data_IF_832645497925
#
_entry.id   IF_832645497925
#
_cell.length_a   1.000
_cell.length_b   1.000
_cell.length_c   1.000
_cell.angle_alpha   90.00
_cell.angle_beta   90.00
_cell.angle_gamma   90.00
#
_symmetry.space_group_name_H-M   'P 1'
#
loop_
_entity.id
_entity.type
_entity.pdbx_description
1 polymer ?
#
# COMPACT_ATOMS: atom_id res chain seq x y z
N UNK A 1 10.44 -2.45 -29.61
CA UNK A 1 10.84 -3.23 -27.96
C UNK A 1 11.08 -2.41 -26.96
N UNK A 2 11.59 -0.95 -27.93
CA UNK A 2 11.19 0.16 -26.82
C UNK A 2 9.83 1.29 -26.83
N UNK A 3 8.66 1.13 -27.94
CA UNK A 3 7.58 1.22 -28.05
C UNK A 3 6.69 0.67 -26.95
N UNK A 4 6.80 -0.96 -26.78
CA UNK A 4 5.81 -1.00 -26.21
C UNK A 4 5.96 -0.60 -24.66
N UNK A 5 7.03 -0.20 -23.93
CA UNK A 5 7.17 0.19 -22.16
C UNK A 5 6.69 1.71 -22.82
N UNK A 6 6.60 2.68 -23.44
CA UNK A 6 5.76 4.41 -23.75
C UNK A 6 4.27 3.87 -23.52
N UNK A 7 3.85 2.73 -24.39
CA UNK A 7 2.32 2.21 -24.46
C UNK A 7 1.69 1.85 -22.69
N UNK A 8 2.47 1.08 -21.87
CA UNK A 8 1.95 0.74 -21.17
C UNK A 8 2.10 2.09 -19.63
N UNK A 9 2.70 3.34 -19.62
CA UNK A 9 2.83 4.06 -18.91
C UNK A 9 1.83 5.03 -19.13
N UNK A 10 0.75 4.96 -19.95
CA UNK A 10 -0.64 5.51 -20.26
C UNK A 10 -1.85 4.91 -19.80
N UNK A 11 -2.16 3.77 -19.32
CA UNK A 11 -2.44 2.86 -18.60
C UNK A 11 -2.73 2.51 -17.05
N UNK A 12 -1.61 3.54 -16.53
CA UNK A 12 -1.56 3.96 -14.83
C UNK A 12 -2.85 4.29 -14.30
N UNK A 13 -3.59 4.22 -14.03
CA UNK A 13 -4.94 4.70 -13.60
C UNK A 13 -4.59 5.54 -12.52
N UNK A 14 -4.96 6.67 -12.32
CA UNK A 14 -4.72 7.58 -11.81
C UNK A 14 -5.79 7.55 -10.50
N UNK A 15 -5.20 7.48 -9.08
CA UNK A 15 -7.05 7.74 -8.46
C UNK A 15 -6.50 8.92 -7.93
N UNK A 16 -7.02 10.16 -8.33
CA UNK A 16 -6.83 11.38 -7.96
C UNK A 16 -7.96 11.64 -6.18
N UNK A 17 -7.58 11.90 -5.55
CA UNK A 17 -8.53 12.20 -4.41
C UNK A 17 -7.86 13.68 -4.57
N UNK A 18 -8.81 14.88 -4.06
CA UNK A 18 -9.25 15.96 -3.67
C UNK A 18 -9.35 16.29 -2.19
N UNK A 19 -8.82 16.42 -1.60
CA UNK A 19 -8.58 16.75 -0.15
C UNK A 19 -9.26 18.23 -0.10
N UNK A 20 -10.88 18.30 1.09
CA UNK A 20 -10.72 19.77 0.77
C UNK A 20 -10.43 20.50 1.83
N UNK A 21 -9.27 20.33 2.32
CA UNK A 21 -9.03 21.40 3.28
C UNK A 21 -6.74 20.93 3.29
N UNK A 22 -6.62 20.52 2.04
CA UNK A 22 -5.31 21.14 0.93
C UNK A 22 -5.33 20.68 -0.22
N UNK A 23 -4.74 21.73 -1.19
CA UNK A 23 -4.71 21.67 -2.81
C UNK A 23 -3.44 20.59 -2.67
N UNK A 24 -3.23 19.35 -2.32
CA UNK A 24 -2.46 18.45 -3.02
C UNK A 24 -3.34 17.00 -3.38
N UNK A 25 -3.58 16.81 -4.73
CA UNK A 25 -4.19 15.32 -5.06
C UNK A 25 -2.89 14.53 -4.85
N UNK A 26 -3.74 13.62 -3.85
CA UNK A 26 -2.51 12.19 -3.35
C UNK A 26 -2.74 11.19 -5.03
N UNK A 27 -1.43 11.47 -5.63
CA UNK A 27 -1.32 10.39 -6.81
C UNK A 27 -0.88 8.93 -5.84
N UNK A 28 -1.62 7.77 -5.75
CA UNK A 28 -1.27 6.44 -5.60
C UNK A 28 -1.12 5.61 -6.75
N UNK A 29 -0.07 4.70 -7.24
CA UNK A 29 -0.37 4.01 -8.16
C UNK A 29 -0.26 2.40 -8.03
N UNK A 30 -1.33 2.01 -8.74
CA UNK A 30 -1.29 0.51 -8.35
C UNK A 30 -0.54 -0.24 -8.86
N UNK A 31 0.58 -1.25 -8.57
CA UNK A 31 1.28 -2.53 -9.24
C UNK A 31 0.55 -3.63 -9.40
N UNK A 32 0.61 -3.92 -11.33
CA UNK A 32 0.00 -5.37 -11.39
C UNK A 32 0.88 -6.23 -10.96
N UNK A 33 0.23 -7.00 -9.77
CA UNK A 33 0.32 -8.29 -9.31
C UNK A 33 -0.31 -9.22 -8.35
N UNK A 34 -0.32 -10.01 -8.41
CA UNK A 34 -1.05 -11.19 -7.69
C UNK A 34 -0.85 -10.98 -6.14
N UNK A 35 -1.79 -11.60 -5.05
CA UNK A 35 -2.02 -11.60 -4.07
C UNK A 35 -0.40 -11.38 -3.17
N UNK A 36 -0.77 -11.13 -1.48
CA UNK A 36 0.39 -11.11 -1.03
C UNK A 36 1.21 -12.59 -0.36
N UNK A 37 0.60 -13.57 -0.68
CA UNK A 37 1.04 -14.99 -0.55
C UNK A 37 1.87 -15.23 -1.95
N UNK A 38 1.48 -14.89 -2.96
CA UNK A 38 1.84 -15.27 -4.64
C UNK A 38 3.06 -13.95 -4.70
N UNK A 39 2.94 -13.07 -3.95
CA UNK A 39 4.06 -12.16 -4.10
C UNK A 39 5.42 -12.57 -3.42
N UNK A 40 5.12 -13.12 -2.09
CA UNK A 40 6.27 -13.65 -1.15
C UNK A 40 6.75 -14.97 -1.56
N UNK A 41 5.96 -15.63 -2.20
CA UNK A 41 6.81 -17.06 -3.14
C UNK A 41 7.43 -16.67 -4.16
N UNK A 42 7.69 -15.31 -4.55
CA UNK A 42 8.80 -15.15 -6.00
C UNK A 42 10.06 -15.04 -4.58
N UNK A 43 11.17 -15.70 -6.14
CA UNK A 43 12.42 -16.00 -5.15
C UNK A 43 12.79 -14.34 -4.17
N UNK A 44 13.84 -14.46 -3.49
CA UNK A 44 14.15 -13.33 -3.07
C UNK A 44 14.93 -12.08 -3.85
N UNK A 45 15.73 -12.66 -4.79
CA UNK A 45 16.26 -11.83 -5.92
C UNK A 45 15.25 -10.92 -7.01
N UNK A 46 14.83 -11.51 -6.76
CA UNK A 46 13.45 -11.30 -8.07
C UNK A 46 12.72 -9.62 -7.10
N UNK A 47 12.07 -10.28 -5.70
CA UNK A 47 11.60 -8.67 -5.13
C UNK A 47 12.70 -7.84 -4.58
N UNK A 48 13.80 -8.27 -4.33
CA UNK A 48 14.54 -6.75 -4.08
C UNK A 48 14.62 -6.37 -5.69
N UNK A 49 15.26 -7.38 -6.53
CA UNK A 49 15.03 -6.19 -7.93
C UNK A 49 14.13 -5.16 -8.00
N UNK A 50 12.73 -5.41 -7.68
CA UNK A 50 11.29 -5.35 -8.34
C UNK A 50 11.81 -3.55 -7.17
N UNK A 51 11.85 -4.00 -6.05
CA UNK A 51 12.13 -3.21 -5.03
C UNK A 51 13.04 -2.12 -5.02
N UNK A 52 14.40 -2.39 -5.36
CA UNK A 52 14.92 -1.24 -5.88
C UNK A 52 14.71 -0.36 -7.06
N UNK A 53 14.22 -0.83 -8.17
CA UNK A 53 13.91 -0.51 -9.43
C UNK A 53 12.77 0.79 -9.06
N UNK A 54 11.24 0.19 -8.30
CA UNK A 54 10.80 1.07 -7.58
C UNK A 54 11.30 2.34 -7.13
N UNK A 55 12.38 2.17 -5.79
CA UNK A 55 12.93 3.60 -5.04
C UNK A 55 14.16 4.36 -6.16
N UNK A 56 14.35 3.55 -7.24
CA UNK A 56 15.40 4.34 -8.41
C UNK A 56 14.41 5.24 -9.31
N UNK A 57 13.23 4.82 -9.32
CA UNK A 57 12.18 5.36 -10.45
C UNK A 57 11.34 6.41 -9.58
N UNK A 58 11.01 6.08 -8.52
CA UNK A 58 10.50 7.19 -7.04
C UNK A 58 10.47 7.08 -5.67
N UNK A 59 12.23 8.07 -5.70
CA UNK A 59 13.14 7.86 -4.52
C UNK A 59 11.79 8.39 -2.88
N UNK A 60 10.91 9.35 -3.47
CA UNK A 60 10.23 9.94 -2.34
C UNK A 60 8.97 9.18 -2.43
N UNK A 61 9.07 7.84 -2.22
CA UNK A 61 7.77 7.05 -2.30
C UNK A 61 8.71 5.82 -1.89
N UNK A 62 7.48 4.99 -1.08
CA UNK A 62 7.45 3.97 -0.54
C UNK A 62 6.72 2.62 -1.19
N UNK A 63 7.28 1.32 -1.16
CA UNK A 63 6.81 0.27 -2.22
C UNK A 63 6.37 -0.50 -0.92
N UNK A 64 4.94 -0.51 -0.58
CA UNK A 64 3.90 -1.25 0.37
C UNK A 64 3.32 -2.36 -0.21
N UNK A 65 3.51 -3.70 0.39
CA UNK A 65 2.21 -4.45 -0.02
C UNK A 65 1.57 -4.58 1.20
N UNK A 66 0.35 -5.28 1.05
CA UNK A 66 -1.04 -5.27 1.91
C UNK A 66 -1.47 -6.12 1.60
N UNK A 67 -1.45 -6.84 2.82
CA UNK A 67 -2.42 -7.77 2.65
C UNK A 67 -3.65 -7.75 3.39
N UNK A 68 -4.58 -8.98 3.59
CA UNK A 68 -5.89 -9.09 4.09
C UNK A 68 -6.50 -10.19 4.33
N UNK A 69 -7.69 -10.82 5.61
CA UNK A 69 -7.82 -11.74 5.61
C UNK A 69 -8.50 -12.06 4.57
N UNK A 70 -9.21 -13.49 4.09
CA UNK A 70 -10.10 -13.79 2.86
C UNK A 70 -11.39 -13.11 3.14
N UNK A 71 -11.88 -12.33 4.44
CA UNK A 71 -13.37 -11.69 4.23
C UNK A 71 -13.24 -10.64 3.83
N UNK A 72 -12.08 -9.85 3.56
CA UNK A 72 -11.92 -8.54 3.15
C UNK A 72 -11.53 -8.96 1.10
N UNK A 73 -12.03 -7.94 1.29
CA UNK A 73 -11.93 -7.93 -1.00
C UNK A 73 -11.57 -6.86 -0.76
N UNK A 74 -10.09 -7.40 -1.68
CA UNK A 74 -9.24 -5.91 -1.84
C UNK A 74 -8.96 -5.93 -3.04
N UNK A 75 -9.05 -4.92 -3.71
CA UNK A 75 -9.01 -5.03 -5.33
C UNK A 75 -7.10 -5.05 -5.74
N UNK A 76 -6.68 -4.39 -5.03
CA UNK A 76 -5.47 -4.06 -5.24
C UNK A 76 -4.22 -4.32 -3.97
N UNK A 77 -3.55 -5.20 -4.11
CA UNK A 77 -2.94 -5.31 -2.90
C UNK A 77 -0.85 -4.67 -2.91
N UNK A 78 -0.71 -4.11 -4.01
CA UNK A 78 0.38 -3.05 -3.91
C UNK A 78 0.34 -1.71 -4.18
N UNK A 79 1.08 -1.03 -3.60
CA UNK A 79 0.79 0.61 -3.37
C UNK A 79 2.15 1.49 -3.52
N UNK A 80 1.96 2.31 -4.39
CA UNK A 80 3.53 3.43 -3.89
C UNK A 80 3.27 4.49 -3.45
N UNK A 81 3.38 4.62 -2.14
CA UNK A 81 2.81 5.30 -0.84
C UNK A 81 3.60 7.20 -0.61
N UNK A 82 3.39 8.09 -1.28
CA UNK A 82 4.03 9.70 -0.54
C UNK A 82 4.99 9.07 0.80
N UNK A 83 6.23 9.20 0.38
CA UNK A 83 6.86 9.53 2.39
C UNK A 83 6.53 10.16 3.24
N UNK A 84 5.75 11.18 2.52
CA UNK A 84 4.92 12.35 3.82
C UNK A 84 3.37 11.88 4.05
N UNK A 85 3.21 11.07 4.04
CA UNK A 85 1.88 10.52 4.11
C UNK A 85 2.06 9.98 5.77
N UNK A 86 0.84 10.11 6.33
CA UNK A 86 0.37 9.40 7.27
C UNK A 86 0.16 8.24 6.92
N UNK A 87 0.33 7.03 8.49
CA UNK A 87 -0.36 5.96 8.13
C UNK A 87 -1.50 5.78 8.44
N UNK A 88 -2.84 6.97 9.18
CA UNK A 88 -3.98 7.18 9.16
C UNK A 88 -4.31 7.68 7.94
N UNK A 89 -3.73 8.64 7.07
CA UNK A 89 -4.57 9.06 5.57
C UNK A 89 -4.50 7.71 5.03
N UNK A 90 -3.18 6.93 4.69
CA UNK A 90 -3.17 5.58 3.80
C UNK A 90 -4.47 4.64 4.26
N UNK A 91 -4.45 4.22 5.72
CA UNK A 91 -5.79 3.89 5.93
C UNK A 91 -7.16 4.10 5.90
N UNK A 92 -7.32 5.69 5.75
CA UNK A 92 -8.23 6.30 5.05
C UNK A 92 -8.34 5.68 3.36
N UNK A 93 -7.73 5.74 2.81
CA UNK A 93 -7.57 4.94 1.23
C UNK A 93 -7.85 3.69 1.40
N UNK A 94 -7.57 2.86 2.00
CA UNK A 94 -7.82 1.54 2.05
C UNK A 94 -9.43 1.25 2.57
N UNK A 95 -9.59 1.89 3.48
CA UNK A 95 -11.14 1.82 3.66
C UNK A 95 -12.05 1.90 2.56
N UNK A 96 -11.56 3.56 1.89
CA UNK A 96 -12.46 3.35 0.67
C UNK A 96 -12.02 2.39 -0.50
N UNK A 97 -11.61 1.82 -0.60
CA UNK A 97 -11.16 0.64 -1.67
C UNK A 97 -11.72 -0.53 -0.86
N UNK A 98 -11.96 -0.88 -0.06
CA UNK A 98 -12.49 -2.59 0.97
C UNK A 98 -14.06 -2.06 1.22
N UNK A 99 -15.16 -2.74 0.67
CA UNK A 99 -16.31 -3.26 1.28
C UNK A 99 -16.30 -3.73 2.72
N UNK A 100 -16.60 -3.27 3.53
CA UNK A 100 -16.94 -3.45 5.01
C UNK A 100 -18.42 -2.98 5.49
N UNK A 101 -18.65 -4.10 6.15
CA UNK A 101 -20.11 -3.24 6.56
C UNK A 101 -19.97 -1.83 7.52
N UNK A 102 -21.30 -1.17 7.62
CA UNK A 102 -21.33 -0.02 8.50
C UNK A 102 -20.52 -0.04 10.23
N UNK A 103 -20.87 -1.41 10.72
CA UNK A 103 -20.35 -1.36 11.89
C UNK A 103 -18.61 -1.94 12.13
N UNK A 104 -18.15 -1.90 10.90
CA UNK A 104 -16.79 -3.03 11.48
C UNK A 104 -15.70 -1.61 10.90
N UNK A 105 -14.24 -1.71 11.14
CA UNK A 105 -13.68 -0.80 11.07
C UNK A 105 -12.41 -1.87 10.80
N UNK A 106 -11.24 -1.19 10.22
CA UNK A 106 -10.00 -1.86 9.70
C UNK A 106 -9.18 -1.55 10.89
N UNK A 107 -8.07 -2.15 11.06
CA UNK A 107 -6.96 -1.85 11.48
C UNK A 107 -5.46 -2.00 10.91
N UNK A 108 -4.59 -1.63 10.77
CA UNK A 108 -3.31 -1.68 10.15
C UNK A 108 -2.22 -2.64 11.33
N UNK A 109 -1.53 -3.68 10.84
CA UNK A 109 -0.37 -4.09 11.28
C UNK A 109 1.07 -4.12 10.37
N UNK A 110 1.99 -4.17 10.90
CA UNK A 110 3.38 -4.80 10.52
C UNK A 110 4.01 -5.94 11.58
N UNK A 111 4.78 -6.51 10.83
CA UNK A 111 5.30 -7.96 12.32
C UNK A 111 4.61 -8.21 12.99
N UNK A 112 3.00 -7.96 12.94
CA UNK A 112 2.10 -8.55 13.91
C UNK A 112 2.01 -7.47 14.84
N UNK A 113 2.32 -6.38 14.68
CA UNK A 113 1.78 -5.11 15.78
C UNK A 113 1.42 -4.13 15.05
N UNK A 114 0.37 -3.77 15.99
CA UNK A 114 -0.22 -2.32 15.65
C UNK A 114 0.58 -1.52 14.99
N UNK A 115 -0.05 -0.46 14.33
CA UNK A 115 0.52 0.37 13.65
C UNK A 115 0.05 1.62 14.36
N UNK A 116 0.61 2.80 14.33
CA UNK A 116 0.46 3.99 15.23
C UNK A 116 -0.01 4.70 13.82
N UNK A 117 -1.34 5.65 13.93
CA UNK A 117 -2.09 5.99 13.22
C UNK A 117 -1.42 7.62 12.15
N UNK A 118 -0.61 8.19 13.68
CA UNK A 118 0.13 9.66 13.64
C UNK A 118 1.39 8.85 12.91
N UNK A 119 1.89 8.42 12.76
CA UNK A 119 2.94 8.05 12.23
C UNK A 119 3.61 8.19 10.52
N UNK A 120 4.39 8.68 10.15
CA UNK A 120 4.69 8.80 8.34
C UNK A 120 5.05 7.74 8.01
N UNK A 121 4.54 7.11 6.82
CA UNK A 121 4.81 6.27 5.76
C UNK A 121 6.72 6.02 5.96
N UNK A 122 7.21 6.96 5.94
CA UNK A 122 8.59 7.07 5.89
C UNK A 122 9.37 6.50 7.15
N UNK A 123 8.48 6.99 8.29
CA UNK A 123 9.09 6.40 9.55
C UNK A 123 9.09 4.95 10.03
N UNK A 124 8.03 4.49 9.41
CA UNK A 124 7.41 2.74 9.13
C UNK A 124 8.07 2.44 8.46
N UNK A 125 8.23 3.02 7.53
CA UNK A 125 9.44 2.16 6.35
C UNK A 125 10.72 2.10 6.78
N UNK A 126 11.24 3.16 7.34
CA UNK A 126 12.69 3.17 7.94
C UNK A 126 13.19 1.59 8.85
N UNK A 127 11.88 1.73 10.03
CA UNK A 127 11.72 1.01 11.20
C UNK A 127 11.38 -0.43 10.55
N UNK A 128 10.58 -0.65 9.80
CA UNK A 128 9.76 -2.22 9.96
C UNK A 128 9.82 -2.81 8.44
N UNK A 129 10.68 -2.32 7.68
CA UNK A 129 10.68 -2.76 6.01
C UNK A 129 11.41 -3.89 6.21
N UNK A 130 10.98 -5.03 4.97
CA UNK A 130 11.56 -6.08 4.88
C UNK A 130 13.10 -6.77 4.22
N UNK A 131 13.93 -7.18 4.24
CA UNK A 131 15.12 -7.28 3.46
C UNK A 131 14.99 -7.32 2.15
N UNK A 132 13.72 -7.41 1.74
CA UNK A 132 13.44 -7.06 -0.02
C UNK A 132 13.07 -5.90 -0.32
N UNK A 133 12.90 -4.79 0.85
CA UNK A 133 12.90 -3.22 -0.14
C UNK A 133 11.52 -3.03 0.16
N UNK A 134 10.46 -3.98 0.52
CA UNK A 134 8.93 -4.00 0.37
C UNK A 134 8.85 -3.81 2.11
N UNK A 135 7.77 -2.65 2.23
CA UNK A 135 6.96 -2.94 3.47
C UNK A 135 5.82 -3.54 3.77
N UNK A 136 5.90 -4.68 4.38
CA UNK A 136 4.43 -5.43 4.38
C UNK A 136 3.99 -5.24 5.40
N UNK A 137 2.40 -4.86 5.38
CA UNK A 137 1.11 -4.11 5.99
C UNK A 137 -0.38 -5.68 6.03
N UNK A 138 -0.83 -5.53 6.77
CA UNK A 138 -2.04 -6.42 6.89
C UNK A 138 -3.24 -5.62 7.40
N UNK A 139 -4.21 -5.90 6.61
CA UNK A 139 -5.56 -5.43 7.30
C UNK A 139 -5.98 -6.39 7.67
N UNK A 140 -6.35 -6.14 9.32
CA UNK A 140 -7.89 -6.42 9.98
C UNK A 140 -8.76 -6.19 10.26
N UNK A 141 -9.75 -6.71 10.30
CA UNK A 141 -10.91 -6.20 10.84
C UNK A 141 -11.12 -6.12 12.24
N UNK A 142 -11.93 -5.11 13.10
CA UNK A 142 -12.52 -5.32 14.27
C UNK A 142 -14.01 -4.85 14.06
N UNK A 143 -14.99 -5.43 15.31
CA UNK A 143 -16.00 -4.73 15.25
C UNK A 143 -16.19 -3.67 16.40
N UNK A 144 -17.16 -2.71 15.84
CA UNK A 144 -16.77 -0.93 16.60
C UNK A 144 -17.23 -1.08 17.54
N UNK A 145 -18.63 -2.03 17.40
CA UNK A 145 -19.34 -2.26 18.42
C UNK A 145 -19.06 -3.40 19.39
N UNK A 146 -18.88 -3.19 20.66
CA UNK A 146 -18.51 -4.52 21.45
C UNK A 146 -20.02 -5.09 22.45
N UNK A 147 -19.75 -6.16 22.17
CA UNK A 147 -21.17 -6.78 22.53
C UNK A 147 -21.63 -6.58 23.76
#
# INVERSE_FOLDING_TARGET
MISDLKKNIDKLVKTTITDENNNKSLNIYPLDYEYITDFRRRKSEERIKISHNIILKYPQRVPIIVDCNKEINLDKNKYIVPNDLTVGQFMYILKKRIKINHEQSIFLLCNNQLIINTELINNLYNKQKDYDGFLYIIISLENTFGN
#
